data_IF_923319042079
#
_entry.id   IF_923319042079
#
_cell.length_a   1.000
_cell.length_b   1.000
_cell.length_c   1.000
_cell.angle_alpha   90.00
_cell.angle_beta   90.00
_cell.angle_gamma   90.00
#
_symmetry.space_group_name_H-M   'P 1'
#
loop_
_entity.id
_entity.type
_entity.pdbx_description
1 polymer ?
#
# COMPACT_ATOMS: atom_id res chain seq x y z
N UNK A 1 -19.58 13.79 -24.41
CA UNK A 1 -19.66 12.73 -24.30
C UNK A 1 -20.80 11.49 -25.25
N UNK A 2 -21.78 11.53 -25.53
CA UNK A 2 -21.96 11.06 -26.68
C UNK A 2 -21.28 10.66 -28.19
N UNK A 3 -20.98 11.66 -28.68
CA UNK A 3 -19.94 11.26 -29.49
C UNK A 3 -18.60 10.37 -29.21
N UNK A 4 -18.09 10.58 -27.85
CA UNK A 4 -17.32 9.46 -27.40
C UNK A 4 -17.98 7.80 -27.36
N UNK A 5 -18.83 7.81 -26.76
CA UNK A 5 -19.73 6.53 -26.68
C UNK A 5 -20.00 5.87 -28.12
N UNK A 6 -20.59 6.61 -28.97
CA UNK A 6 -20.84 6.54 -30.47
C UNK A 6 -19.39 5.89 -31.24
N UNK A 7 -18.62 6.63 -30.84
CA UNK A 7 -16.70 6.47 -31.74
C UNK A 7 -16.84 5.18 -31.62
N UNK A 8 -16.47 4.52 -30.02
CA UNK A 8 -16.14 3.75 -29.08
C UNK A 8 -16.51 2.44 -29.12
N UNK A 9 -18.24 2.92 -29.26
CA UNK A 9 -19.07 1.44 -29.09
C UNK A 9 -18.59 0.90 -28.19
N UNK A 10 -18.66 0.96 -27.16
CA UNK A 10 -18.19 0.21 -25.39
C UNK A 10 -19.54 -0.70 -25.25
N UNK A 11 -19.52 -1.68 -24.92
CA UNK A 11 -20.10 -2.70 -23.95
C UNK A 11 -20.32 -2.67 -22.88
N UNK A 12 -19.04 -1.99 -21.89
CA UNK A 12 -19.60 -1.47 -20.67
C UNK A 12 -18.46 -0.16 -20.24
N UNK A 13 -18.84 0.38 -19.69
CA UNK A 13 -17.87 1.57 -18.58
C UNK A 13 -17.75 1.32 -17.43
N UNK A 14 -16.64 1.04 -17.57
CA UNK A 14 -15.41 1.12 -16.00
C UNK A 14 -15.42 2.28 -15.42
N UNK A 15 -16.26 3.06 -14.08
CA UNK A 15 -15.29 4.08 -13.79
C UNK A 15 -14.60 3.61 -12.32
N UNK A 16 -13.31 4.15 -11.68
CA UNK A 16 -12.59 3.93 -10.35
C UNK A 16 -13.00 4.68 -9.08
N UNK A 17 -12.91 4.56 -8.25
CA UNK A 17 -12.59 5.17 -6.77
C UNK A 17 -14.19 5.91 -6.69
N UNK A 18 -14.05 7.66 -7.16
CA UNK A 18 -14.83 8.61 -6.47
C UNK A 18 -15.49 9.39 -7.96
N UNK A 19 -14.87 8.49 -8.82
CA UNK A 19 -15.41 9.35 -10.59
C UNK A 19 -17.20 9.27 -10.72
N UNK A 20 -17.59 10.29 -10.64
CA UNK A 20 -19.12 10.35 -10.56
C UNK A 20 -19.56 11.48 -11.98
N UNK A 21 -19.49 11.31 -13.01
CA UNK A 21 -19.52 11.99 -14.09
C UNK A 21 -21.33 11.74 -14.66
N UNK A 22 -21.88 13.22 -14.19
CA UNK A 22 -23.45 12.82 -14.33
C UNK A 22 -23.36 12.78 -16.25
N UNK A 23 -22.72 13.77 -16.92
CA UNK A 23 -23.29 13.87 -18.09
C UNK A 23 -22.16 12.34 -19.39
N UNK A 24 -21.54 11.78 -18.64
CA UNK A 24 -21.01 10.25 -18.90
C UNK A 24 -22.44 9.37 -18.75
N UNK A 25 -22.83 9.53 -17.62
CA UNK A 25 -24.18 7.95 -16.85
C UNK A 25 -25.01 8.53 -17.95
N UNK A 26 -25.83 9.83 -18.13
CA UNK A 26 -26.54 9.84 -19.13
C UNK A 26 -26.71 9.67 -20.50
N UNK A 27 -25.19 10.14 -21.23
CA UNK A 27 -24.99 9.46 -22.58
C UNK A 27 -25.06 7.78 -22.13
N UNK A 28 -24.87 7.36 -21.29
CA UNK A 28 -24.51 6.28 -21.39
C UNK A 28 -25.73 5.42 -21.23
N UNK A 29 -26.54 5.78 -20.44
CA UNK A 29 -28.12 5.10 -20.62
C UNK A 29 -28.34 5.52 -21.35
N UNK A 30 -28.27 6.86 -22.42
CA UNK A 30 -29.31 7.01 -23.43
C UNK A 30 -28.78 6.32 -24.41
N UNK A 31 -27.51 5.66 -24.77
CA UNK A 31 -26.94 4.38 -25.62
C UNK A 31 -27.27 2.61 -25.00
N UNK A 32 -27.59 2.68 -24.06
CA UNK A 32 -28.15 1.44 -23.11
C UNK A 32 -26.64 0.72 -22.97
N UNK A 33 -25.46 1.19 -22.51
CA UNK A 33 -24.31 1.25 -22.08
C UNK A 33 -24.29 0.62 -20.90
N UNK A 34 -24.17 0.20 -20.79
CA UNK A 34 -23.95 -0.19 -18.52
C UNK A 34 -22.59 0.19 -18.02
N UNK A 35 -22.79 0.86 -16.99
CA UNK A 35 -21.86 1.69 -15.80
C UNK A 35 -21.22 0.72 -14.83
N UNK A 36 -20.78 0.30 -14.92
CA UNK A 36 -19.62 -0.07 -13.38
C UNK A 36 -19.22 1.14 -12.56
N UNK A 37 -19.17 1.81 -11.41
CA UNK A 37 -18.52 2.10 -10.85
C UNK A 37 -17.24 1.12 -9.67
N UNK A 38 -16.45 1.00 -9.57
CA UNK A 38 -15.41 -0.55 -9.13
C UNK A 38 -14.45 0.33 -8.41
N UNK A 39 -14.10 -0.35 -7.05
CA UNK A 39 -13.02 -0.07 -6.22
C UNK A 39 -13.71 1.22 -5.17
N UNK A 40 -15.01 1.41 -5.66
CA UNK A 40 -16.30 2.64 -5.07
C UNK A 40 -15.73 3.14 -3.16
N UNK A 41 -14.96 4.20 -3.07
CA UNK A 41 -14.92 4.84 -1.71
C UNK A 41 -15.97 6.25 -1.88
N UNK A 42 -15.71 6.64 -0.33
CA UNK A 42 -16.46 8.17 -0.47
C UNK A 42 -16.38 8.65 0.88
N UNK A 43 -15.77 9.31 0.70
CA UNK A 43 -15.32 10.48 2.20
C UNK A 43 -16.53 10.67 3.02
N UNK A 44 -16.24 10.91 4.01
CA UNK A 44 -17.34 11.39 4.78
C UNK A 44 -17.89 13.24 4.34
N UNK A 45 -16.67 13.66 4.00
CA UNK A 45 -16.88 15.14 3.14
C UNK A 45 -17.37 15.16 2.00
N UNK A 46 -16.51 14.40 1.21
CA UNK A 46 -16.93 13.93 -0.15
C UNK A 46 -18.87 13.90 -0.44
N UNK A 47 -19.02 13.17 0.74
CA UNK A 47 -20.69 12.65 0.84
C UNK A 47 -21.64 13.90 1.05
N UNK A 48 -20.95 14.63 2.15
CA UNK A 48 -21.48 16.05 1.97
C UNK A 48 -21.76 17.01 0.73
N UNK A 49 -20.55 16.90 0.46
CA UNK A 49 -20.72 17.68 -1.19
C UNK A 49 -21.51 17.37 -1.99
N UNK A 50 -21.79 16.10 -2.11
CA UNK A 50 -22.49 15.46 -3.36
C UNK A 50 -24.29 15.31 -2.40
N UNK A 51 -24.44 15.21 -1.14
CA UNK A 51 -25.54 15.87 -1.02
C UNK A 51 -26.23 16.80 -0.99
N UNK A 52 -25.15 18.15 -0.88
CA UNK A 52 -25.45 19.15 -1.57
C UNK A 52 -26.08 19.14 -2.83
N UNK A 53 -25.82 18.87 -3.92
CA UNK A 53 -26.45 19.02 -5.17
C UNK A 53 -28.02 17.91 -5.49
N UNK A 54 -28.64 17.12 -4.46
CA UNK A 54 -29.55 16.43 -3.95
C UNK A 54 -30.03 15.91 -5.15
N UNK A 55 -31.04 16.03 -6.37
CA UNK A 55 -31.80 15.25 -7.35
C UNK A 55 -30.61 15.05 -8.10
N UNK A 56 -29.60 15.92 -8.97
CA UNK A 56 -28.58 15.65 -9.59
C UNK A 56 -27.98 14.50 -9.09
N UNK A 57 -27.35 14.26 -7.77
CA UNK A 57 -26.75 13.63 -7.03
C UNK A 57 -27.38 11.75 -7.32
N UNK A 58 -28.14 12.10 -7.34
CA UNK A 58 -29.32 10.83 -7.00
C UNK A 58 -29.66 10.37 -8.61
N UNK A 59 -30.15 11.05 -9.33
CA UNK A 59 -29.93 10.96 -10.68
C UNK A 59 -28.85 9.75 -11.05
N UNK A 60 -27.60 10.22 -10.85
CA UNK A 60 -26.40 10.20 -11.23
C UNK A 60 -25.94 8.52 -11.07
N UNK A 61 -25.96 8.72 -9.57
CA UNK A 61 -25.92 7.33 -8.48
C UNK A 61 -26.63 6.47 -9.18
N UNK A 62 -28.13 6.42 -9.55
CA UNK A 62 -29.12 5.27 -9.56
C UNK A 62 -28.96 5.33 -11.26
N UNK A 63 -28.00 6.30 -12.12
CA UNK A 63 -27.81 5.98 -13.46
C UNK A 63 -26.23 5.13 -13.95
N UNK A 64 -25.82 4.47 -12.63
CA UNK A 64 -25.07 3.36 -12.82
C UNK A 64 -26.00 1.83 -12.62
N UNK A 65 -25.20 1.17 -12.90
CA UNK A 65 -25.72 -0.59 -12.64
C UNK A 65 -25.19 -1.16 -11.77
N UNK A 66 -24.08 -0.89 -11.52
CA UNK A 66 -23.11 -1.47 -10.30
C UNK A 66 -22.57 -0.55 -9.66
N UNK A 67 -22.33 -0.37 -8.31
CA UNK A 67 -21.10 0.61 -7.46
C UNK A 67 -21.24 -0.76 -6.56
N UNK A 68 -19.46 -1.38 -6.87
CA UNK A 68 -18.65 -1.84 -6.31
C UNK A 68 -17.72 -1.69 -4.84
N UNK A 69 -18.29 -0.86 -3.55
CA UNK A 69 -17.62 -0.19 -2.88
C UNK A 69 -16.51 -1.07 -2.24
N UNK A 70 -15.41 -0.23 -1.59
CA UNK A 70 -14.42 -0.79 -0.93
C UNK A 70 -15.29 -1.16 0.75
N UNK A 71 -16.33 -0.36 1.48
CA UNK A 71 -16.37 -1.14 2.67
C UNK A 71 -17.95 -0.63 2.79
N UNK A 72 -18.60 -1.27 4.07
CA UNK A 72 -19.99 -1.48 5.00
C UNK A 72 -20.18 0.35 5.04
N UNK A 73 -18.72 0.89 5.46
CA UNK A 73 -19.10 2.67 5.44
C UNK A 73 -19.73 3.26 4.26
N UNK A 74 -18.44 2.75 3.25
CA UNK A 74 -18.86 3.42 1.77
C UNK A 74 -20.32 3.09 1.07
N UNK A 75 -20.90 1.99 1.39
CA UNK A 75 -21.94 1.43 1.28
C UNK A 75 -23.43 2.49 1.94
N UNK A 76 -23.04 2.53 3.23
CA UNK A 76 -23.94 3.87 3.89
C UNK A 76 -24.01 5.12 3.36
N UNK A 77 -22.69 5.65 3.02
CA UNK A 77 -22.81 6.65 2.66
C UNK A 77 -23.29 6.87 1.52
N UNK A 78 -23.07 5.91 0.37
CA UNK A 78 -23.49 6.35 -0.97
C UNK A 78 -25.34 5.83 -1.02
N UNK A 79 -25.76 5.03 -0.02
CA UNK A 79 -27.43 5.38 0.27
C UNK A 79 -27.91 6.29 1.02
N UNK A 80 -27.03 7.00 1.51
CA UNK A 80 -27.98 8.35 2.50
C UNK A 80 -27.43 9.39 1.24
N UNK A 81 -26.47 9.21 -0.07
CA UNK A 81 -26.99 10.55 -1.06
C UNK A 81 -27.82 9.76 -1.70
N UNK A 82 -28.27 8.79 -2.03
CA UNK A 82 -29.64 8.70 -3.14
C UNK A 82 -29.10 7.10 -3.44
N UNK A 83 -28.06 6.80 -3.71
CA UNK A 83 -27.94 5.83 -4.33
C UNK A 83 -29.28 4.30 -3.87
N UNK A 84 -29.28 3.64 -4.97
CA UNK A 84 -30.59 2.14 -4.67
C UNK A 84 -29.45 1.45 -4.56
N UNK A 85 -30.09 0.79 -3.11
CA UNK A 85 -29.06 -0.72 -2.34
C UNK A 85 -28.94 -1.24 -3.42
N UNK A 86 -29.45 -1.63 -4.28
CA UNK A 86 -29.90 -2.99 -5.31
C UNK A 86 -28.64 -2.99 -5.86
N UNK A 87 -27.98 -2.05 -6.21
CA UNK A 87 -27.18 -1.71 -6.73
C UNK A 87 -25.37 -1.66 -6.14
N UNK A 88 -25.79 -1.27 -5.12
CA UNK A 88 -24.52 -1.75 -3.92
C UNK A 88 -24.17 -3.10 -3.45
N UNK A 89 -23.18 -3.25 -4.02
CA UNK A 89 -21.83 -3.99 -3.67
C UNK A 89 -20.81 -3.94 -2.67
N UNK A 90 -20.77 -4.47 -1.44
CA UNK A 90 -19.54 -4.34 -0.86
C UNK A 90 -18.34 -5.31 -1.06
N UNK A 91 -17.58 -4.97 -1.82
CA UNK A 91 -16.73 -6.17 -2.51
C UNK A 91 -15.07 -6.39 -1.94
N UNK A 92 -15.05 -4.92 -1.38
CA UNK A 92 -13.30 -5.04 -0.59
C UNK A 92 -12.52 -3.77 -1.31
N UNK A 93 -11.51 -3.80 -1.21
CA UNK A 93 -10.63 -2.58 -1.77
C UNK A 93 -9.18 -3.61 -2.82
N UNK A 94 -9.53 -3.64 -4.15
CA UNK A 94 -8.66 -4.17 -5.21
C UNK A 94 -7.03 -3.76 -4.52
N UNK A 95 -6.70 -3.37 -3.60
CA UNK A 95 -5.27 -3.02 -2.77
C UNK A 95 -5.31 -4.17 -2.50
N UNK A 96 -5.92 -5.02 -1.85
CA UNK A 96 -5.97 -6.59 -1.37
C UNK A 96 -5.31 -7.21 -2.22
N UNK A 97 -5.81 -6.71 -3.42
CA UNK A 97 -5.54 -8.11 -4.79
C UNK A 97 -3.82 -7.59 -5.14
N UNK A 98 -3.13 -8.88 -4.37
CA UNK A 98 -1.71 -8.65 -4.66
C UNK A 98 -1.18 -10.10 -5.03
N UNK A 99 -0.68 -9.88 -6.32
CA UNK A 99 -0.18 -10.65 -7.28
C UNK A 99 0.94 -11.06 -6.71
N UNK A 100 1.12 -12.26 -5.55
CA UNK A 100 2.56 -12.26 -5.64
C UNK A 100 2.93 -13.71 -6.05
N UNK A 101 2.59 -14.17 -7.35
CA UNK A 101 3.47 -14.91 -8.18
C UNK A 101 4.34 -14.78 -9.46
N UNK A 102 4.22 -13.66 -9.39
CA UNK A 102 5.46 -12.47 -9.85
C UNK A 102 6.36 -12.19 -9.19
N UNK A 103 6.09 -11.71 -8.09
CA UNK A 103 6.61 -11.66 -6.86
C UNK A 103 7.57 -12.46 -6.07
N UNK A 104 7.29 -13.65 -6.16
CA UNK A 104 8.05 -15.03 -5.79
C UNK A 104 9.39 -15.34 -6.55
N UNK A 105 8.91 -15.42 -7.87
CA UNK A 105 10.22 -15.13 -8.73
C UNK A 105 11.29 -14.23 -8.33
N UNK A 106 11.28 -13.11 -8.18
CA UNK A 106 12.40 -12.03 -7.41
C UNK A 106 12.41 -12.06 -6.16
N UNK A 107 12.07 -13.29 -5.33
CA UNK A 107 12.64 -13.41 -3.77
C UNK A 107 12.99 -14.40 -4.36
N UNK A 108 12.56 -15.69 -4.81
CA UNK A 108 13.54 -16.67 -5.04
C UNK A 108 15.16 -15.80 -5.77
N UNK A 109 15.34 -15.65 -6.46
CA UNK A 109 16.20 -14.98 -7.59
C UNK A 109 17.07 -14.17 -6.17
N UNK A 110 16.60 -12.96 -5.35
CA UNK A 110 17.36 -12.01 -4.29
C UNK A 110 17.67 -13.12 -3.18
N UNK A 111 16.76 -14.32 -2.76
CA UNK A 111 17.16 -15.25 -1.96
C UNK A 111 18.42 -15.60 -2.31
N UNK A 112 18.59 -16.18 -3.58
CA UNK A 112 19.82 -16.99 -4.19
C UNK A 112 20.68 -16.26 -4.70
N UNK A 113 20.70 -14.85 -4.82
CA UNK A 113 21.93 -13.71 -4.54
C UNK A 113 22.70 -13.72 -3.17
N UNK A 114 21.57 -13.57 -2.26
CA UNK A 114 21.96 -13.32 -0.85
C UNK A 114 22.43 -14.43 -0.17
N UNK A 115 22.35 -16.02 -0.37
CA UNK A 115 22.88 -16.96 -0.61
C UNK A 115 22.21 -17.25 0.98
N UNK A 116 23.11 -18.28 1.73
CA UNK A 116 22.62 -19.00 2.86
C UNK A 116 22.29 -18.11 3.90
N UNK A 117 23.04 -17.11 4.24
CA UNK A 117 23.72 -15.99 5.30
C UNK A 117 22.10 -14.82 5.34
N UNK A 118 21.43 -15.29 4.33
CA UNK A 118 20.09 -13.97 4.62
C UNK A 118 19.01 -15.13 6.03
N UNK A 119 19.20 -16.72 6.43
CA UNK A 119 18.27 -17.29 6.63
C UNK A 119 19.32 -17.83 7.94
N UNK A 120 19.93 -16.95 8.56
CA UNK A 120 21.25 -17.45 9.56
C UNK A 120 20.94 -16.88 10.70
N UNK A 121 19.92 -15.62 11.16
CA UNK A 121 19.12 -15.46 12.06
C UNK A 121 17.94 -14.64 11.68
N UNK A 122 17.01 -14.57 12.38
CA UNK A 122 16.09 -13.68 12.38
C UNK A 122 15.94 -12.34 11.65
N UNK A 123 15.15 -11.82 10.40
CA UNK A 123 15.03 -10.71 9.16
C UNK A 123 13.85 -10.26 9.76
N UNK A 124 14.24 -8.59 9.78
CA UNK A 124 13.53 -7.67 9.99
C UNK A 124 13.28 -6.83 9.35
N UNK A 125 12.28 -6.24 8.31
CA UNK A 125 12.22 -4.71 7.49
C UNK A 125 11.93 -3.49 8.10
N UNK A 126 12.31 -2.96 7.84
CA UNK A 126 12.39 -1.25 7.96
C UNK A 126 12.11 -0.90 6.72
N UNK A 127 10.68 -0.78 6.45
CA UNK A 127 10.47 -0.73 5.20
C UNK A 127 10.24 1.09 4.72
N UNK A 128 10.21 1.80 3.58
CA UNK A 128 10.38 3.21 3.42
C UNK A 128 10.31 4.39 4.20
N UNK A 129 11.44 4.13 5.20
CA UNK A 129 11.80 5.33 5.84
C UNK A 129 11.90 6.40 5.81
N UNK A 130 11.42 7.47 6.44
CA UNK A 130 11.76 9.05 6.22
C UNK A 130 12.83 9.18 7.64
N UNK A 131 13.08 10.60 7.26
CA UNK A 131 14.24 11.35 8.18
C UNK A 131 13.73 11.46 9.25
N UNK A 132 14.50 10.79 10.45
CA UNK A 132 14.43 10.61 11.64
C UNK A 132 14.00 9.70 12.13
N UNK A 133 13.21 8.32 11.29
CA UNK A 133 13.03 7.23 11.67
C UNK A 133 13.89 5.94 11.83
N UNK A 134 15.18 6.31 11.23
CA UNK A 134 16.70 5.47 10.75
C UNK A 134 16.85 5.34 12.24
N UNK A 135 17.12 6.06 12.67
CA UNK A 135 17.44 7.13 14.22
C UNK A 135 16.97 6.21 15.20
N UNK A 136 15.75 5.51 14.88
CA UNK A 136 14.84 5.09 16.11
C UNK A 136 14.74 3.58 15.72
N UNK A 137 14.93 3.14 14.24
CA UNK A 137 14.89 1.94 14.12
C UNK A 137 16.81 1.65 14.26
N UNK A 138 17.38 2.11 14.53
CA UNK A 138 18.99 1.67 14.68
C UNK A 138 18.79 1.49 16.26
N UNK A 139 17.87 2.01 17.07
CA UNK A 139 18.15 2.09 18.41
C UNK A 139 17.39 0.77 18.76
N UNK A 140 16.31 0.17 18.23
CA UNK A 140 15.59 -0.55 18.34
C UNK A 140 16.74 -2.20 18.05
N UNK A 141 17.63 -1.99 17.06
CA UNK A 141 18.40 -2.98 16.40
C UNK A 141 19.03 -2.87 17.81
N UNK A 142 19.60 -2.04 18.43
CA UNK A 142 20.69 -2.68 19.79
C UNK A 142 20.11 -2.94 21.15
N UNK A 143 18.56 -2.45 21.29
CA UNK A 143 18.05 -2.96 22.18
C UNK A 143 17.52 -4.44 21.81
N UNK A 144 16.95 -4.88 20.76
CA UNK A 144 16.84 -6.03 20.65
C UNK A 144 18.36 -7.09 20.56
N UNK A 145 19.51 -6.34 20.27
CA UNK A 145 20.87 -7.22 20.11
C UNK A 145 21.06 -7.12 21.57
N UNK A 146 21.07 -6.24 22.73
CA UNK A 146 21.21 -6.08 24.08
C UNK A 146 19.89 -7.35 24.85
N UNK A 147 19.34 -7.48 24.40
CA UNK A 147 17.86 -8.78 24.91
C UNK A 147 18.78 -9.95 24.43
N UNK A 148 19.54 -9.85 23.55
CA UNK A 148 20.37 -11.46 23.41
C UNK A 148 19.99 -11.95 21.54
N UNK A 149 19.14 -11.31 21.26
CA UNK A 149 18.71 -11.71 19.75
C UNK A 149 18.88 -10.88 18.38
N UNK A 150 20.13 -11.62 18.08
CA UNK A 150 21.01 -11.20 16.88
C UNK A 150 19.75 -11.33 15.44
N UNK A 151 19.45 -10.18 15.14
CA UNK A 151 18.95 -10.06 14.62
C UNK A 151 19.67 -9.46 13.04
N UNK A 152 18.93 -9.84 12.23
CA UNK A 152 19.78 -8.66 10.81
C UNK A 152 18.32 -7.62 10.44
N UNK A 153 18.84 -6.72 10.22
CA UNK A 153 17.79 -5.15 9.40
C UNK A 153 17.85 -4.99 8.04
N UNK A 154 17.05 -4.84 7.37
CA UNK A 154 16.74 -4.97 5.92
C UNK A 154 16.14 -3.13 6.16
N UNK A 155 17.25 -2.29 5.53
CA UNK A 155 16.85 -1.03 5.91
C UNK A 155 16.31 -0.41 4.33
N UNK A 156 15.66 0.09 3.89
CA UNK A 156 14.87 0.43 3.05
C UNK A 156 14.38 1.71 3.20
N UNK A 157 15.27 3.18 2.67
CA UNK A 157 14.64 4.33 2.62
C UNK A 157 13.91 4.85 1.72
N UNK A 158 12.68 5.69 1.89
CA UNK A 158 11.69 6.03 0.94
C UNK A 158 12.38 6.51 -0.44
N UNK A 159 13.07 7.28 -0.45
CA UNK A 159 14.14 8.17 -0.78
C UNK A 159 15.24 7.68 -1.36
N UNK A 160 15.74 6.56 -2.55
CA UNK A 160 17.03 6.10 -2.78
C UNK A 160 17.84 7.69 -2.74
N UNK A 161 17.89 8.83 -3.26
CA UNK A 161 18.69 9.88 -2.60
C UNK A 161 19.81 9.87 -0.80
N UNK A 162 18.77 9.13 -0.72
CA UNK A 162 19.07 9.57 1.31
C UNK A 162 20.17 8.47 1.56
N UNK A 163 20.59 8.00 0.84
CA UNK A 163 21.61 6.27 1.11
C UNK A 163 22.86 7.26 1.60
N UNK A 164 23.63 7.71 1.06
CA UNK A 164 24.91 8.67 1.57
C UNK A 164 24.61 8.88 3.14
N UNK A 165 23.43 9.95 3.85
CA UNK A 165 22.98 9.74 4.58
C UNK A 165 22.75 8.87 5.77
N UNK A 166 22.18 8.15 5.31
CA UNK A 166 21.74 6.28 5.91
C UNK A 166 23.32 5.93 6.42
N UNK A 167 24.06 5.30 5.35
CA UNK A 167 25.26 4.95 5.43
C UNK A 167 25.89 5.86 6.79
N UNK A 168 26.26 7.34 6.36
CA UNK A 168 27.04 8.15 7.52
C UNK A 168 26.42 7.64 8.73
N UNK A 169 25.22 7.23 8.50
CA UNK A 169 24.32 7.29 10.38
C UNK A 169 24.71 5.92 10.65
N UNK A 170 24.41 4.71 9.77
CA UNK A 170 24.71 3.18 10.23
C UNK A 170 26.71 3.31 10.79
N UNK A 171 27.51 3.75 10.00
CA UNK A 171 29.04 4.37 10.64
C UNK A 171 29.21 4.64 11.58
N UNK A 172 28.23 6.04 12.23
CA UNK A 172 28.63 6.79 13.22
C UNK A 172 27.73 5.50 14.26
N UNK A 173 27.20 4.67 14.42
CA UNK A 173 26.70 3.99 15.47
C UNK A 173 27.51 2.17 15.25
N UNK A 174 28.78 1.68 14.52
CA UNK A 174 29.47 1.28 14.16
C UNK A 174 29.11 -0.34 13.80
N UNK A 175 27.35 0.17 13.04
CA UNK A 175 26.90 -1.06 12.25
C UNK A 175 27.64 -1.69 10.99
N UNK A 176 27.95 -2.61 10.89
CA UNK A 176 28.41 -3.51 9.30
C UNK A 176 27.04 -3.37 8.30
N UNK A 177 26.99 -2.86 7.54
CA UNK A 177 26.54 -3.14 6.12
C UNK A 177 26.73 -3.41 5.10
N UNK A 178 26.01 -3.77 4.00
CA UNK A 178 26.09 -4.47 2.79
C UNK A 178 25.04 -3.52 2.08
N UNK A 179 25.62 -2.84 0.86
CA UNK A 179 24.64 -2.01 0.20
C UNK A 179 23.64 -3.45 -1.08
N UNK A 180 22.28 -3.41 -0.98
CA UNK A 180 21.68 -4.26 -2.38
C UNK A 180 22.16 -4.15 -3.41
N UNK A 181 22.50 -2.67 -3.99
CA UNK A 181 23.01 -2.14 -5.33
C UNK A 181 24.33 -3.25 -5.17
N UNK A 182 25.27 -3.29 -4.72
CA UNK A 182 26.44 -4.31 -4.89
C UNK A 182 26.49 -5.52 -5.36
N UNK A 183 24.88 -5.98 -5.26
CA UNK A 183 24.47 -7.47 -5.81
C UNK A 183 25.97 -8.89 -5.26
N UNK A 184 26.29 -8.72 -4.06
CA UNK A 184 26.77 -9.88 -3.68
C UNK A 184 25.98 -10.16 -2.58
N UNK A 185 26.80 -11.53 -2.24
CA UNK A 185 26.48 -12.24 -1.26
C UNK A 185 26.03 -11.92 -0.10
N UNK A 186 25.81 -12.35 0.90
CA UNK A 186 25.12 -11.17 2.50
C UNK A 186 26.22 -11.89 3.41
N UNK A 187 27.39 -10.80 3.61
CA UNK A 187 28.65 -11.74 4.48
C UNK A 187 27.56 -11.59 6.35
N UNK A 188 27.98 -12.76 6.56
CA UNK A 188 27.57 -13.10 8.46
C UNK A 188 27.72 -12.00 9.13
N UNK A 189 28.79 -11.48 8.47
CA UNK A 189 29.02 -10.05 10.28
C UNK A 189 28.12 -8.98 9.60
N UNK A 190 27.80 -8.54 8.50
CA UNK A 190 26.44 -7.77 8.30
C UNK A 190 25.80 -7.60 8.99
N UNK A 191 25.48 -6.49 10.02
CA UNK A 191 24.36 -6.63 10.61
C UNK A 191 22.83 -6.12 9.64
N UNK A 192 22.93 -5.02 9.20
CA UNK A 192 22.58 -3.93 7.90
C UNK A 192 22.10 -4.54 6.34
N UNK A 193 21.20 -4.60 5.88
CA UNK A 193 21.30 -4.57 4.02
C UNK A 193 20.55 -3.94 4.09
N UNK A 194 21.00 -2.66 3.52
CA UNK A 194 20.66 -1.28 2.79
C UNK A 194 20.33 -1.27 1.52
N UNK A 195 19.14 -1.74 1.22
CA UNK A 195 18.28 -1.48 -0.10
C UNK A 195 18.56 -0.16 -0.74
N UNK A 196 19.16 -0.26 -1.17
CA UNK A 196 19.02 1.09 -2.61
C UNK A 196 18.52 1.09 -3.56
N UNK A 197 18.25 0.05 -3.95
CA UNK A 197 17.59 -0.67 -5.48
C UNK A 197 16.07 0.14 -5.09
N UNK A 198 15.73 0.18 -6.40
CA UNK A 198 13.93 0.06 -6.65
C UNK A 198 12.99 -0.97 -7.03
N UNK A 199 12.00 -1.14 -6.91
CA UNK A 199 11.00 -1.75 -7.01
C UNK A 199 11.42 -3.73 -6.20
N UNK A 200 11.86 -3.95 -5.42
CA UNK A 200 12.66 -4.88 -4.98
C UNK A 200 12.17 -5.23 -3.44
N UNK A 201 11.73 -3.92 -3.16
CA UNK A 201 11.16 -3.91 -1.01
C UNK A 201 9.97 -5.48 -1.82
N UNK A 202 9.28 -5.54 -2.17
CA UNK A 202 8.45 -6.58 -2.08
C UNK A 202 8.43 -8.05 -1.57
N UNK A 203 9.75 -8.41 -2.33
CA UNK A 203 11.01 -9.57 -2.36
C UNK A 203 11.18 -9.84 -0.96
N UNK A 204 11.76 -8.46 -0.47
CA UNK A 204 12.40 -7.98 1.00
C UNK A 204 11.42 -8.72 2.41
N UNK A 205 10.11 -8.29 1.84
CA UNK A 205 8.85 -8.10 2.95
C UNK A 205 8.40 -9.94 3.06
N UNK A 206 8.98 -10.46 2.07
CA UNK A 206 8.81 -12.34 1.62
C UNK A 206 9.88 -12.45 2.38
N UNK A 207 10.88 -11.79 2.67
CA UNK A 207 12.09 -12.62 2.99
C UNK A 207 11.83 -12.49 4.80
N UNK A 208 11.34 -11.96 5.07
CA UNK A 208 11.28 -11.22 6.72
C UNK A 208 10.04 -12.11 7.54
N UNK A 209 10.88 -11.81 8.89
CA UNK A 209 10.18 -12.26 9.68
C UNK A 209 8.93 -11.10 10.69
N UNK A 210 9.57 -9.78 10.28
CA UNK A 210 8.58 -8.52 10.93
C UNK A 210 9.03 -7.72 10.07
N UNK A 211 8.07 -6.73 9.41
CA UNK A 211 8.01 -5.36 8.91
C UNK A 211 7.70 -3.91 9.86
N UNK A 212 8.80 -3.16 9.78
CA UNK A 212 8.09 -1.96 10.38
C UNK A 212 8.08 -1.03 8.96
N UNK A 213 6.68 -0.41 9.05
CA UNK A 213 6.31 0.59 8.22
C UNK A 213 6.88 1.60 8.19
N UNK A 214 7.42 2.13 7.22
CA UNK A 214 7.73 3.95 7.48
C UNK A 214 6.88 5.07 7.37
N UNK A 215 7.09 6.30 7.61
CA UNK A 215 5.89 7.43 7.48
C UNK A 215 5.21 7.29 8.78
N UNK A 216 5.12 6.60 9.61
CA UNK A 216 4.26 6.39 10.87
C UNK A 216 4.79 6.81 12.06
N UNK A 217 6.15 6.83 12.43
CA UNK A 217 7.01 7.09 13.69
C UNK A 217 6.77 8.33 13.53
N UNK A 218 6.76 9.49 12.42
CA UNK A 218 6.84 10.71 11.69
C UNK A 218 5.61 11.08 11.14
N UNK A 219 5.00 12.16 11.59
CA UNK A 219 3.77 12.65 11.19
C UNK A 219 3.53 13.02 9.41
N UNK A 220 3.91 11.55 8.80
CA UNK A 220 3.65 11.71 7.18
C UNK A 220 2.64 10.77 7.03
N UNK A 221 1.66 9.97 7.92
CA UNK A 221 0.55 9.30 7.71
C UNK A 221 0.59 7.87 7.11
N UNK A 222 2.03 7.18 7.17
CA UNK A 222 1.98 5.96 7.03
C UNK A 222 2.04 5.43 6.13
N UNK A 223 3.01 4.43 5.21
CA UNK A 223 3.23 3.71 3.94
C UNK A 223 2.28 2.58 3.94
N UNK A 224 2.02 1.84 2.78
CA UNK A 224 1.17 0.69 2.15
C UNK A 224 1.58 -0.64 3.78
N UNK A 225 0.99 -0.91 4.54
CA UNK A 225 1.20 -2.40 4.72
C UNK A 225 0.73 -3.45 4.55
N UNK A 226 0.01 -3.64 3.44
CA UNK A 226 -0.62 -4.91 2.57
C UNK A 226 0.11 -5.29 1.80
N UNK A 227 1.12 -5.31 1.59
CA UNK A 227 2.69 -5.99 1.03
C UNK A 227 2.94 -6.78 1.75
N UNK A 228 3.23 -6.25 2.86
CA UNK A 228 4.12 -6.81 4.24
C UNK A 228 3.54 -7.99 4.63
N UNK A 229 1.64 -7.45 5.06
CA UNK A 229 0.75 -8.58 5.45
C UNK A 229 0.39 -9.60 3.91
N UNK A 230 -0.13 -9.52 3.11
CA UNK A 230 -0.01 -10.17 1.96
C UNK A 230 1.58 -11.33 1.89
N UNK A 231 2.64 -11.22 2.40
CA UNK A 231 3.63 -12.42 2.58
C UNK A 231 3.51 -13.31 3.81
N UNK A 232 2.85 -12.48 4.70
CA UNK A 232 2.46 -13.05 5.84
C UNK A 232 3.77 -12.50 6.87
N UNK A 233 3.81 -11.77 6.73
CA UNK A 233 5.22 -10.76 7.41
C UNK A 233 4.23 -10.02 8.71
N UNK A 234 5.03 -10.48 9.86
CA UNK A 234 4.24 -9.58 11.07
C UNK A 234 4.41 -8.00 10.71
N UNK A 235 3.33 -7.01 10.92
CA UNK A 235 3.43 -5.71 10.41
C UNK A 235 3.57 -4.92 11.74
N UNK A 236 4.63 -3.83 11.77
CA UNK A 236 4.89 -2.83 12.99
C UNK A 236 4.48 -1.64 12.32
N UNK A 237 3.90 -0.91 13.17
CA UNK A 237 3.23 0.77 13.01
C UNK A 237 3.35 1.92 14.13
N UNK A 238 4.01 2.43 13.82
CA UNK A 238 3.99 3.61 14.61
C UNK A 238 2.55 4.63 14.36
N UNK A 239 1.80 6.06 15.59
CA UNK A 239 0.94 6.27 15.66
C UNK A 239 0.41 7.21 14.25
N UNK A 240 1.03 7.20 13.75
CA UNK A 240 0.74 8.05 12.31
C UNK A 240 0.46 7.27 11.00
N UNK A 241 -0.84 6.82 11.06
CA UNK A 241 -1.53 5.70 9.78
C UNK A 241 -2.27 6.39 9.16
N UNK A 242 -2.75 8.03 9.36
CA UNK A 242 -4.10 8.57 8.68
C UNK A 242 -4.57 7.91 7.35
N UNK A 243 -3.26 7.61 6.56
CA UNK A 243 -3.55 7.34 5.35
C UNK A 243 -4.16 5.80 5.17
N UNK A 244 -3.37 4.99 5.92
CA UNK A 244 -4.14 3.69 6.08
C UNK A 244 -4.91 3.43 7.56
N UNK A 245 -5.62 4.09 8.00
CA UNK A 245 -5.93 3.98 9.44
C UNK A 245 -6.87 2.88 9.31
N UNK A 246 -7.71 2.54 7.91
CA UNK A 246 -8.80 1.72 7.89
C UNK A 246 -8.18 0.42 8.07
N UNK A 247 -7.07 0.38 7.00
CA UNK A 247 -6.22 -1.16 7.19
C UNK A 247 -5.73 -1.40 7.99
N UNK A 248 -4.96 -0.64 8.55
CA UNK A 248 -4.76 -0.59 10.05
C UNK A 248 -5.25 -1.50 11.33
N UNK A 249 -6.40 -0.77 11.29
CA UNK A 249 -7.45 -1.27 11.98
C UNK A 249 -8.18 -2.55 11.41
N UNK A 250 -8.04 -3.04 10.43
CA UNK A 250 -9.00 -4.35 9.66
C UNK A 250 -7.76 -5.02 9.81
N UNK A 251 -6.38 -5.18 10.78
CA UNK A 251 -5.44 -6.15 10.29
C UNK A 251 -4.84 -6.41 12.24
N UNK A 252 -5.50 -5.23 13.05
CA UNK A 252 -5.60 -5.51 14.72
C UNK A 252 -6.38 -6.54 14.45
#
# INVERSE_FOLDING_TARGET
TGAFIRHWDPQLIVMVETEIWPNLLTSAKDHSVPVALVNARLSARSARSYAYFGSLTTKALNDFDLIACQSKSDFRRFRKIGADPSKIQVVGSIKFDIDLAARRVQLEEIRDQLGEAVRSRPLWVAASTHTGEELLVIKAYFTLRERGLRTRLLLAPRHPNRVREITKLLESHGLQYQKRSEYQPLADSSDVVLIDTLGELSAFLGLADAAFIGGSLVPRGGHNPIEAAAWGCAVITGPHVINFATIVRDME
#
